data_IF_668925596479
#
_entry.id   IF_668925596479
#
_cell.length_a   1.000
_cell.length_b   1.000
_cell.length_c   1.000
_cell.angle_alpha   90.00
_cell.angle_beta   90.00
_cell.angle_gamma   90.00
#
_symmetry.space_group_name_H-M   'P 1'
#
loop_
_entity.id
_entity.type
_entity.pdbx_description
1 polymer ?
#
# COMPACT_ATOMS: atom_id res chain seq x y z
N UNK A 1 -2.15 -30.02 -26.67
CA UNK A 1 -3.05 -29.41 -25.97
C UNK A 1 -2.36 -28.33 -24.91
N UNK A 2 -2.59 -26.81 -24.83
CA UNK A 2 -2.10 -26.21 -23.78
C UNK A 2 -3.10 -26.22 -22.39
N UNK A 3 -2.81 -26.80 -21.59
CA UNK A 3 -3.50 -27.03 -20.46
C UNK A 3 -4.17 -25.83 -20.38
N UNK A 4 -5.67 -25.83 -19.84
CA UNK A 4 -6.67 -24.99 -19.29
C UNK A 4 -5.88 -24.17 -17.80
N UNK A 5 -5.64 -23.51 -18.18
CA UNK A 5 -5.19 -22.74 -16.50
C UNK A 5 -6.97 -21.73 -15.97
N UNK A 6 -6.96 -22.03 -15.07
CA UNK A 6 -7.90 -21.62 -13.79
C UNK A 6 -7.09 -21.04 -12.93
N UNK A 7 -7.19 -19.48 -12.64
CA UNK A 7 -6.53 -19.27 -11.57
C UNK A 7 -7.39 -18.76 -10.31
N UNK A 8 -7.10 -19.23 -9.32
CA UNK A 8 -8.12 -18.80 -7.79
C UNK A 8 -7.21 -17.48 -6.82
N UNK A 9 -8.10 -16.85 -6.39
CA UNK A 9 -7.66 -15.57 -5.78
C UNK A 9 -8.47 -15.75 -4.53
N UNK A 10 -7.67 -15.65 -3.81
CA UNK A 10 -7.93 -15.67 -2.06
C UNK A 10 -7.87 -14.32 -1.60
N UNK A 11 -8.85 -13.42 -1.61
CA UNK A 11 -9.22 -12.37 -1.14
C UNK A 11 -10.03 -12.03 0.04
N UNK A 12 -10.54 -12.98 0.80
CA UNK A 12 -11.02 -13.21 1.81
C UNK A 12 -10.86 -12.16 3.28
N UNK A 13 -9.27 -12.17 3.33
CA UNK A 13 -8.95 -10.74 4.13
C UNK A 13 -8.96 -9.35 3.40
N UNK A 14 -9.08 -9.14 2.52
CA UNK A 14 -9.29 -7.88 1.66
C UNK A 14 -9.99 -6.39 2.17
N UNK A 15 -9.57 -6.36 3.68
CA UNK A 15 -10.43 -5.60 4.52
C UNK A 15 -10.15 -3.83 4.15
N UNK A 16 -8.67 -3.60 4.59
CA UNK A 16 -8.29 -2.53 4.55
C UNK A 16 -8.55 -1.95 2.89
N UNK A 17 -8.17 -0.25 3.19
CA UNK A 17 -8.26 0.44 1.94
C UNK A 17 -7.53 0.03 0.95
N UNK A 18 -6.27 0.14 1.31
CA UNK A 18 -4.90 -0.08 0.07
C UNK A 18 -5.01 -2.02 -0.47
N UNK A 19 -5.77 -2.47 0.44
CA UNK A 19 -5.98 -3.84 0.14
C UNK A 19 -7.74 -3.82 -1.26
N UNK A 20 -8.32 -3.09 -1.02
CA UNK A 20 -9.39 -3.12 -1.60
C UNK A 20 -8.95 -2.74 -2.95
N UNK A 21 -8.19 -1.62 -2.95
CA UNK A 21 -7.99 -0.94 -4.16
C UNK A 21 -6.87 -1.57 -4.97
N UNK A 22 -5.85 -2.09 -4.59
CA UNK A 22 -5.45 -3.52 -5.34
C UNK A 22 -5.95 -4.17 -6.14
N UNK A 23 -6.97 -4.64 -5.26
CA UNK A 23 -7.83 -6.21 -5.96
C UNK A 23 -8.75 -5.38 -7.22
N UNK A 24 -9.07 -4.56 -6.76
CA UNK A 24 -9.86 -3.45 -7.57
C UNK A 24 -9.19 -2.96 -9.15
N UNK A 25 -8.08 -2.63 -8.72
CA UNK A 25 -7.40 -1.96 -10.04
C UNK A 25 -6.44 -3.24 -10.59
N UNK A 26 -5.82 -4.22 -9.77
CA UNK A 26 -5.65 -5.31 -11.10
C UNK A 26 -6.60 -5.65 -11.52
N UNK A 27 -7.73 -6.06 -11.09
CA UNK A 27 -8.71 -6.91 -12.20
C UNK A 27 -9.69 -5.93 -12.99
N UNK A 28 -9.60 -4.73 -12.84
CA UNK A 28 -10.14 -3.84 -14.09
C UNK A 28 -9.24 -3.33 -14.92
N UNK A 29 -8.23 -3.46 -15.02
CA UNK A 29 -7.12 -3.31 -16.32
C UNK A 29 -6.38 -4.48 -16.26
N UNK A 30 -7.06 -5.32 -16.26
CA UNK A 30 -6.94 -6.76 -16.82
C UNK A 30 -7.33 -7.63 -17.87
N UNK A 31 -6.60 -7.89 -18.41
CA UNK A 31 -6.48 -8.95 -19.47
C UNK A 31 -6.19 -10.62 -19.69
N UNK A 32 -6.21 -11.08 -18.33
CA UNK A 32 -5.60 -12.62 -18.04
C UNK A 32 -5.89 -13.68 -19.39
N UNK A 33 -6.52 -13.80 -20.38
CA UNK A 33 -6.80 -14.28 -21.26
C UNK A 33 -5.27 -14.35 -21.98
N UNK A 34 -4.95 -12.84 -22.31
CA UNK A 34 -3.48 -13.44 -23.12
C UNK A 34 -2.25 -14.04 -22.40
N UNK A 35 -2.73 -14.47 -20.81
CA UNK A 35 -1.44 -15.15 -20.06
C UNK A 35 -1.69 -16.64 -20.82
N UNK A 36 -3.31 -17.04 -21.50
CA UNK A 36 -3.74 -18.63 -21.41
C UNK A 36 -4.38 -19.18 -20.25
N UNK A 37 -4.95 -17.67 -19.48
CA UNK A 37 -5.37 -17.85 -18.08
C UNK A 37 -7.21 -17.86 -18.90
N UNK A 38 -7.84 -18.92 -18.97
CA UNK A 38 -9.41 -18.71 -18.83
C UNK A 38 -10.38 -18.54 -18.48
N UNK A 39 -9.99 -18.62 -16.91
CA UNK A 39 -11.02 -18.44 -15.71
C UNK A 39 -10.40 -17.96 -14.58
N UNK A 40 -11.12 -16.87 -13.86
CA UNK A 40 -10.25 -16.59 -13.05
C UNK A 40 -11.55 -16.13 -11.58
N UNK A 41 -11.38 -16.98 -10.54
CA UNK A 41 -12.44 -17.72 -9.42
C UNK A 41 -11.80 -16.33 -8.32
N UNK A 42 -12.73 -15.72 -7.77
CA UNK A 42 -12.44 -14.87 -6.69
C UNK A 42 -12.99 -15.08 -5.52
N UNK A 43 -12.39 -15.45 -4.07
CA UNK A 43 -13.38 -15.76 -2.71
C UNK A 43 -13.32 -14.78 -2.25
N UNK A 44 -14.30 -13.46 -1.47
CA UNK A 44 -14.27 -12.55 -1.03
C UNK A 44 -15.50 -12.26 -0.07
N UNK A 45 -16.00 -11.34 1.01
CA UNK A 45 -16.94 -10.93 1.36
C UNK A 45 -17.57 -10.11 0.24
N UNK A 46 -19.37 -10.48 0.26
CA UNK A 46 -20.35 -9.35 -0.80
C UNK A 46 -19.73 -8.20 -1.42
N UNK A 47 -19.63 -6.88 -0.38
CA UNK A 47 -19.44 -6.07 -0.19
C UNK A 47 -18.08 -5.76 -1.55
N UNK A 48 -17.00 -6.16 -1.19
CA UNK A 48 -15.55 -6.12 -1.99
C UNK A 48 -16.08 -6.94 -3.38
N UNK A 49 -16.79 -7.99 -3.79
CA UNK A 49 -17.15 -8.31 -5.10
C UNK A 49 -17.97 -7.81 -5.01
N UNK A 50 -18.93 -7.05 -5.30
CA UNK A 50 -19.81 -5.88 -5.38
C UNK A 50 -19.01 -4.79 -6.18
N UNK A 51 -18.13 -3.99 -5.81
CA UNK A 51 -17.33 -3.53 -6.36
C UNK A 51 -16.01 -3.95 -7.29
N UNK A 52 -15.84 -5.64 -7.96
CA UNK A 52 -15.16 -5.69 -8.85
C UNK A 52 -16.08 -5.57 -10.39
N UNK A 53 -15.44 -5.22 -11.02
CA UNK A 53 -15.53 -5.50 -12.40
C UNK A 53 -16.57 -6.65 -13.21
N UNK A 54 -17.27 -6.59 -13.93
CA UNK A 54 -18.25 -7.65 -14.68
C UNK A 54 -17.61 -8.30 -15.80
N UNK A 55 -16.87 -9.23 -15.84
CA UNK A 55 -16.08 -9.71 -17.16
C UNK A 55 -16.49 -11.23 -16.59
N UNK A 56 -16.41 -11.79 -18.27
CA UNK A 56 -16.77 -13.12 -18.94
C UNK A 56 -15.76 -14.07 -17.73
N UNK A 57 -14.57 -13.67 -18.11
CA UNK A 57 -13.73 -14.34 -17.27
C UNK A 57 -13.59 -14.65 -15.50
N UNK A 58 -14.19 -13.64 -14.94
CA UNK A 58 -14.13 -13.37 -13.47
C UNK A 58 -15.43 -14.05 -12.71
N UNK A 59 -15.42 -15.14 -11.88
CA UNK A 59 -16.60 -15.73 -11.19
C UNK A 59 -16.41 -15.13 -10.21
N UNK A 60 -17.05 -14.74 -9.53
CA UNK A 60 -17.58 -14.62 -7.57
C UNK A 60 -17.25 -15.47 -6.86
N UNK A 61 -16.86 -15.40 -5.65
CA UNK A 61 -17.33 -16.39 -4.42
C UNK A 61 -17.94 -15.96 -3.36
N UNK A 62 -19.22 -15.98 -2.03
CA UNK A 62 -18.63 -15.26 -0.91
C UNK A 62 -19.39 -16.60 -0.06
N UNK A 63 -18.55 -17.51 0.48
CA UNK A 63 -18.90 -18.54 1.40
C UNK A 63 -19.31 -17.83 2.63
N UNK A 64 -20.34 -18.41 3.27
CA UNK A 64 -21.01 -17.92 4.65
C UNK A 64 -20.06 -17.34 5.95
N UNK A 65 -19.06 -19.10 5.76
CA UNK A 65 -17.83 -18.94 6.92
C UNK A 65 -16.89 -17.30 6.62
N UNK A 66 -16.56 -16.39 5.72
CA UNK A 66 -15.62 -15.40 5.79
C UNK A 66 -16.83 -14.07 6.19
N UNK A 67 -17.72 -13.98 6.47
CA UNK A 67 -18.88 -13.33 7.15
C UNK A 67 -18.75 -13.85 8.96
N UNK A 68 -18.47 -14.81 8.95
CA UNK A 68 -18.47 -14.96 10.90
C UNK A 68 -16.64 -14.84 11.30
N UNK A 69 -16.95 -15.14 12.78
CA UNK A 69 -15.55 -14.67 13.59
C UNK A 69 -14.34 -15.25 12.47
N UNK A 70 -13.35 -14.13 12.78
CA UNK A 70 -11.73 -14.64 12.04
C UNK A 70 -11.22 -15.86 12.54
N UNK A 71 -11.83 -17.03 13.48
CA UNK A 71 -12.00 -18.04 13.82
C UNK A 71 -12.26 -18.98 12.76
N UNK A 72 -13.86 -18.64 12.27
CA UNK A 72 -14.43 -19.52 11.17
C UNK A 72 -13.52 -19.60 10.44
N UNK A 73 -12.91 -18.01 9.65
CA UNK A 73 -12.21 -17.37 8.57
C UNK A 73 -11.15 -18.21 8.38
N UNK A 74 -10.16 -18.71 9.40
CA UNK A 74 -8.95 -19.02 9.50
C UNK A 74 -9.24 -20.49 8.52
N UNK A 75 -10.49 -21.43 9.54
CA UNK A 75 -10.34 -22.52 9.96
C UNK A 75 -11.17 -22.95 8.40
N UNK A 76 -12.17 -22.20 7.70
CA UNK A 76 -12.26 -22.36 6.06
C UNK A 76 -11.34 -21.88 4.99
N UNK A 77 -10.20 -21.10 5.03
CA UNK A 77 -8.78 -20.74 4.28
C UNK A 77 -8.10 -22.44 4.57
N UNK A 78 -8.08 -22.46 5.82
CA UNK A 78 -6.98 -23.76 5.90
C UNK A 78 -7.49 -25.58 5.59
N UNK A 79 -8.97 -25.11 5.45
CA UNK A 79 -9.84 -26.84 5.25
C UNK A 79 -10.87 -26.30 4.14
N UNK A 80 -11.41 -25.53 3.55
CA UNK A 80 -12.56 -25.63 2.87
C UNK A 80 -12.03 -25.28 1.50
N UNK A 81 -11.30 -24.02 1.76
CA UNK A 81 -11.11 -23.30 0.46
C UNK A 81 -10.34 -23.94 -0.46
N UNK A 82 -9.24 -24.44 -0.14
CA UNK A 82 -8.56 -25.79 -1.13
C UNK A 82 -8.89 -26.72 -1.68
N UNK A 83 -10.11 -27.31 -1.17
CA UNK A 83 -11.26 -28.19 -1.23
C UNK A 83 -12.02 -27.32 -2.75
N UNK A 84 -12.52 -26.63 -2.51
CA UNK A 84 -13.62 -25.20 -3.45
C UNK A 84 -12.72 -25.06 -4.54
N UNK A 85 -11.36 -24.14 -4.02
CA UNK A 85 -11.15 -23.92 -5.31
C UNK A 85 -10.07 -25.16 -6.44
N UNK A 86 -9.67 -26.33 -5.86
CA UNK A 86 -9.72 -27.72 -6.87
C UNK A 86 -11.27 -28.45 -7.18
N UNK A 87 -12.60 -28.17 -6.62
CA UNK A 87 -13.80 -28.20 -7.51
C UNK A 87 -13.92 -27.46 -8.46
N UNK A 88 -13.52 -26.05 -8.47
CA UNK A 88 -13.76 -25.79 -9.94
C UNK A 88 -12.80 -25.29 -10.87
N UNK A 89 -11.59 -26.40 -10.50
CA UNK A 89 -10.26 -26.41 -11.50
C UNK A 89 -9.33 -25.88 -11.67
N UNK A 90 -9.63 -24.94 -10.63
CA UNK A 90 -7.96 -23.90 -9.96
C UNK A 90 -6.70 -24.59 -10.33
N UNK A 91 -6.12 -23.97 -11.34
CA UNK A 91 -4.65 -24.60 -11.44
C UNK A 91 -3.50 -23.59 -10.47
N UNK A 92 -3.56 -23.30 -9.96
CA UNK A 92 -2.53 -21.86 -9.34
C UNK A 92 -3.62 -20.70 -8.36
N UNK A 93 -3.86 -21.06 -6.85
CA UNK A 93 -3.99 -19.33 -6.43
C UNK A 93 -2.76 -18.80 -6.33
N UNK A 94 -3.72 -17.52 -5.97
CA UNK A 94 -3.38 -16.35 -5.49
C UNK A 94 -3.63 -16.01 -3.68
N UNK A 95 -2.61 -15.85 -3.05
CA UNK A 95 -3.67 -15.59 -1.80
C UNK A 95 -2.93 -14.18 -1.80
N UNK A 96 -3.77 -13.03 -1.48
CA UNK A 96 -3.95 -11.86 -1.66
C UNK A 96 -3.34 -10.54 -0.37
N UNK A 97 -3.02 -11.79 0.58
CA UNK A 97 -2.29 -11.53 2.28
C UNK A 97 -1.22 -12.43 2.59
N UNK A 98 -0.31 -12.12 2.86
CA UNK A 98 0.80 -12.77 3.50
C UNK A 98 0.11 -14.00 4.99
N UNK A 99 -0.81 -12.94 5.36
CA UNK A 99 -1.58 -13.72 6.77
C UNK A 99 -1.88 -14.86 6.45
N UNK A 100 -1.71 -15.26 5.14
CA UNK A 100 -2.52 -16.28 4.90
C UNK A 100 -2.54 -18.09 5.56
N UNK A 101 -3.35 -18.64 5.70
CA UNK A 101 -3.31 -19.96 6.56
C UNK A 101 -3.90 -21.19 5.60
N UNK A 102 -4.17 -20.76 3.79
CA UNK A 102 -4.45 -21.86 3.02
C UNK A 102 -3.16 -22.78 2.68
N UNK A 103 -3.71 -24.17 2.05
CA UNK A 103 -2.87 -25.07 1.93
C UNK A 103 -3.42 -25.64 0.40
N UNK A 104 -4.16 -24.95 -0.11
CA UNK A 104 -3.92 -24.93 -1.71
C UNK A 104 -2.09 -24.72 -2.56
N UNK A 105 -1.76 -25.64 -3.30
CA UNK A 105 -0.61 -25.55 -3.94
C UNK A 105 -1.03 -26.22 -5.59
N UNK A 106 -0.43 -25.76 -6.39
CA UNK A 106 0.33 -24.26 -6.36
C UNK A 106 -0.16 -23.29 -6.00
N UNK A 107 0.77 -22.18 -5.25
CA UNK A 107 0.35 -20.83 -4.90
C UNK A 107 1.23 -19.66 -4.94
N UNK A 108 1.14 -18.62 -5.43
CA UNK A 108 1.32 -17.28 -5.32
C UNK A 108 1.27 -16.57 -4.18
N UNK A 109 1.67 -15.75 -3.33
CA UNK A 109 1.41 -14.79 -2.14
C UNK A 109 1.52 -13.47 -2.29
N UNK A 110 1.09 -12.69 -1.69
CA UNK A 110 1.37 -11.51 -1.99
C UNK A 110 1.54 -10.61 -0.93
N UNK A 111 2.83 -10.22 -0.66
CA UNK A 111 3.01 -9.13 0.73
C UNK A 111 2.92 -8.00 0.91
N UNK A 112 1.55 -7.20 1.99
CA UNK A 112 1.64 -5.99 1.83
C UNK A 112 1.69 -5.39 3.12
N UNK A 113 1.58 -6.37 4.17
CA UNK A 113 1.86 -5.84 5.38
C UNK A 113 3.60 -5.82 5.80
N UNK A 114 3.82 -4.25 6.30
CA UNK A 114 5.45 -4.12 6.74
C UNK A 114 5.67 -3.44 8.25
N UNK A 115 4.56 -3.22 8.83
CA UNK A 115 4.64 -3.31 10.40
C UNK A 115 5.60 -3.93 11.41
N UNK A 116 5.01 -5.48 11.31
CA UNK A 116 6.23 -6.45 11.48
C UNK A 116 7.33 -6.46 11.48
N UNK A 117 7.30 -6.03 10.61
CA UNK A 117 9.41 -6.15 9.55
C UNK A 117 9.72 -5.47 9.72
N UNK A 118 9.11 -3.45 10.23
CA UNK A 118 10.12 -2.70 9.97
C UNK A 118 10.79 -2.23 11.64
N UNK A 119 12.52 -2.12 11.45
CA UNK A 119 12.67 -1.74 12.38
C UNK A 119 12.69 -1.03 13.60
N UNK A 120 11.98 -1.42 14.65
CA UNK A 120 11.82 -0.42 15.47
C UNK A 120 9.95 -0.18 15.76
N UNK A 121 9.65 -0.13 14.98
CA UNK A 121 8.01 0.15 14.81
C UNK A 121 7.30 -1.01 15.99
N UNK A 122 7.31 -2.11 16.17
CA UNK A 122 6.84 -3.07 16.98
C UNK A 122 7.10 -2.59 18.60
N UNK A 123 8.36 -1.44 18.79
CA UNK A 123 8.43 -0.97 20.09
C UNK A 123 7.51 -0.11 20.46
N UNK A 124 7.36 0.83 19.09
CA UNK A 124 6.20 2.00 19.80
C UNK A 124 4.69 1.17 20.12
N UNK A 125 4.99 0.04 20.19
CA UNK A 125 3.56 -0.28 21.01
C UNK A 125 3.49 -1.32 22.28
N UNK A 126 5.14 -0.64 23.17
CA UNK A 126 5.19 -1.33 24.40
C UNK A 126 5.03 -2.78 24.50
N UNK A 127 4.77 -3.05 26.19
CA UNK A 127 4.17 -4.23 26.27
C UNK A 127 2.76 -4.56 26.17
N UNK A 128 1.85 -4.91 25.37
CA UNK A 128 0.66 -4.35 24.78
C UNK A 128 0.17 -5.73 23.43
N UNK A 129 -0.95 -6.33 23.74
CA UNK A 129 -1.72 -7.26 23.46
C UNK A 129 -1.10 -6.89 21.99
N UNK A 130 -1.47 -5.54 21.49
CA UNK A 130 -0.70 -5.30 19.99
C UNK A 130 0.38 -5.72 19.41
N UNK A 131 1.29 -5.51 20.26
CA UNK A 131 2.92 -6.12 19.90
C UNK A 131 2.73 -7.53 20.09
N UNK A 132 2.53 -8.42 20.65
CA UNK A 132 2.02 -9.53 20.75
C UNK A 132 1.69 -10.27 19.59
N UNK A 133 0.41 -9.67 19.36
CA UNK A 133 -0.63 -9.77 17.72
C UNK A 133 0.39 -9.67 16.41
N UNK A 134 1.59 -8.59 16.39
CA UNK A 134 2.21 -8.38 15.44
C UNK A 134 3.47 -9.28 15.38
N UNK A 135 3.86 -9.80 16.90
CA UNK A 135 4.98 -10.95 16.63
C UNK A 135 4.02 -12.37 16.05
N UNK A 136 3.03 -12.82 16.31
CA UNK A 136 2.32 -13.45 16.16
C UNK A 136 1.90 -13.47 14.48
N UNK A 137 1.59 -12.64 14.31
CA UNK A 137 1.54 -12.41 12.62
C UNK A 137 2.52 -12.51 11.39
N UNK A 138 3.41 -11.95 12.25
CA UNK A 138 4.80 -12.41 11.27
C UNK A 138 5.34 -13.63 11.38
N UNK A 139 5.43 -14.23 12.38
CA UNK A 139 5.53 -15.70 12.43
C UNK A 139 4.56 -16.62 11.51
N UNK A 140 3.08 -16.22 11.44
CA UNK A 140 2.41 -16.67 10.78
C UNK A 140 2.53 -16.22 8.82
N UNK A 141 2.94 -14.68 8.91
CA UNK A 141 3.67 -14.44 7.43
C UNK A 141 4.61 -14.97 6.97
N UNK A 142 5.79 -15.27 8.22
CA UNK A 142 6.75 -16.05 7.75
C UNK A 142 6.73 -17.22 6.66
N UNK A 143 5.79 -18.23 7.73
CA UNK A 143 5.46 -19.25 7.43
C UNK A 143 4.78 -19.50 5.75
N UNK A 144 3.98 -18.86 5.83
CA UNK A 144 3.09 -18.50 4.79
C UNK A 144 3.79 -18.20 2.98
N UNK A 145 4.81 -17.10 3.93
CA UNK A 145 5.80 -16.80 2.32
C UNK A 145 6.90 -18.08 1.78
N UNK A 146 7.21 -18.97 3.05
CA UNK A 146 8.04 -19.59 2.70
C UNK A 146 7.45 -21.03 2.33
N UNK A 147 6.09 -21.49 2.43
CA UNK A 147 5.39 -22.26 1.66
C UNK A 147 4.82 -21.80 0.47
N UNK A 148 5.06 -21.06 0.03
CA UNK A 148 4.36 -20.46 -1.18
C UNK A 148 5.66 -20.73 -2.23
N UNK A 149 4.69 -21.38 -3.81
CA UNK A 149 5.91 -21.78 -4.58
C UNK A 149 6.00 -20.60 -5.71
N UNK A 150 5.49 -19.10 -5.31
CA UNK A 150 6.05 -17.50 -5.32
C UNK A 150 5.37 -16.80 -4.38
N UNK A 151 6.54 -15.47 -4.68
CA UNK A 151 5.90 -14.38 -3.68
C UNK A 151 6.38 -13.54 -4.48
N UNK A 152 4.98 -12.41 -4.11
CA UNK A 152 5.09 -11.01 -4.95
C UNK A 152 5.26 -10.18 -3.88
N UNK A 153 6.25 -8.84 -4.13
CA UNK A 153 6.65 -7.82 -3.09
C UNK A 153 6.31 -6.46 -3.80
N UNK A 154 5.62 -5.20 -3.18
CA UNK A 154 5.60 -4.39 -3.59
C UNK A 154 6.30 -3.31 -3.83
N UNK A 155 7.58 -3.86 -3.32
CA UNK A 155 9.07 -3.24 -3.19
C UNK A 155 10.32 -4.09 -2.71
N UNK A 156 11.10 -3.33 -3.04
CA UNK A 156 12.85 -4.25 -3.23
C UNK A 156 13.25 -4.00 -1.76
N UNK A 157 12.68 -2.71 -1.44
CA UNK A 157 12.89 -2.15 0.09
C UNK A 157 12.26 -3.55 1.16
N UNK A 158 10.92 -3.57 0.71
CA UNK A 158 9.70 -4.67 1.29
C UNK A 158 10.71 -6.24 1.53
N UNK A 159 10.99 -6.59 0.35
CA UNK A 159 11.54 -7.75 -0.02
C UNK A 159 13.18 -8.15 0.84
N UNK A 160 13.53 -7.18 0.46
CA UNK A 160 14.89 -6.78 1.25
C UNK A 160 14.48 -7.49 2.98
N UNK A 161 13.59 -6.41 3.33
CA UNK A 161 13.12 -6.22 4.83
C UNK A 161 12.48 -7.92 5.43
N UNK A 162 11.41 -7.99 4.84
CA UNK A 162 11.07 -9.76 5.28
C UNK A 162 11.66 -10.61 4.75
N UNK A 163 12.67 -11.00 4.11
CA UNK A 163 13.86 -12.00 3.88
C UNK A 163 14.92 -11.98 4.65
N UNK A 164 15.44 -10.95 5.18
CA UNK A 164 15.81 -10.54 6.66
C UNK A 164 15.19 -11.87 7.84
N UNK A 165 13.72 -11.53 8.15
CA UNK A 165 13.23 -12.37 8.85
C UNK A 165 12.23 -13.71 8.79
N UNK A 166 12.55 -13.72 7.65
CA UNK A 166 11.57 -15.65 6.72
C UNK A 166 12.84 -16.01 5.62
N UNK A 167 13.53 -15.67 5.85
CA UNK A 167 15.23 -16.60 5.53
C UNK A 167 14.86 -15.90 3.40
N UNK A 168 15.99 -16.23 2.47
CA UNK A 168 15.65 -16.11 1.53
C UNK A 168 14.50 -17.01 0.89
N UNK A 169 13.93 -16.56 -0.21
CA UNK A 169 12.89 -17.21 -1.15
C UNK A 169 12.78 -17.11 -2.23
N UNK A 170 13.39 -18.87 -3.01
CA UNK A 170 13.71 -19.18 -3.77
C UNK A 170 12.96 -18.32 -5.40
N UNK A 171 11.42 -17.94 -5.29
CA UNK A 171 11.15 -17.52 -6.63
C UNK A 171 10.35 -16.03 -5.93
N UNK A 172 11.11 -14.85 -6.38
CA UNK A 172 10.10 -13.72 -5.74
C UNK A 172 10.22 -12.89 -7.27
N UNK A 173 9.21 -12.20 -6.96
CA UNK A 173 8.86 -10.80 -7.89
C UNK A 173 8.49 -9.46 -7.37
N UNK A 174 8.81 -8.45 -7.56
CA UNK A 174 8.68 -7.39 -7.33
C UNK A 174 7.38 -6.56 -8.60
N UNK A 175 6.61 -6.16 -7.70
CA UNK A 175 5.59 -5.92 -8.56
C UNK A 175 4.60 -5.04 -7.79
N UNK A 176 4.86 -3.61 -8.14
CA UNK A 176 4.48 -1.85 -7.88
C UNK A 176 2.79 -2.20 -7.90
N UNK A 177 2.37 -1.78 -6.82
CA UNK A 177 0.95 -0.95 -7.15
C UNK A 177 0.32 -0.33 -8.26
N UNK A 178 -0.93 0.19 -8.82
CA UNK A 178 -0.91 1.22 -10.15
C UNK A 178 -1.30 2.53 -9.02
N UNK A 179 -1.38 3.39 -9.79
CA UNK A 179 -2.29 4.64 -9.40
C UNK A 179 -3.22 4.94 -10.56
N UNK A 180 -4.63 5.41 -9.85
CA UNK A 180 -6.22 5.31 -10.42
C UNK A 180 -6.16 6.48 -11.75
N UNK A 181 -6.54 6.20 -12.78
CA UNK A 181 -6.50 7.02 -13.96
C UNK A 181 -7.52 8.57 -13.11
N UNK A 182 -8.34 8.37 -12.22
CA UNK A 182 -9.17 9.95 -11.62
C UNK A 182 -8.21 10.79 -10.69
N UNK A 183 -6.92 10.01 -10.25
CA UNK A 183 -5.64 10.81 -9.84
C UNK A 183 -4.75 11.86 -11.08
N UNK A 184 -4.29 10.63 -12.28
CA UNK A 184 -3.81 11.19 -13.36
C UNK A 184 -4.52 12.50 -13.87
N UNK A 185 -5.89 12.42 -13.73
CA UNK A 185 -6.17 13.38 -14.64
C UNK A 185 -6.47 14.91 -13.67
N UNK A 186 -6.27 14.83 -12.60
CA UNK A 186 -5.83 15.68 -11.48
C UNK A 186 -4.82 16.96 -12.11
N UNK A 187 -5.94 18.21 -12.00
CA UNK A 187 -4.56 19.36 -12.39
C UNK A 187 -4.48 19.85 -10.83
N UNK A 188 -3.67 20.27 -10.32
CA UNK A 188 -3.31 21.58 -9.11
C UNK A 188 -4.00 22.69 -10.00
N UNK A 189 -4.53 23.26 -8.60
CA UNK A 189 -5.84 24.52 -8.88
C UNK A 189 -4.88 25.22 -8.77
N UNK A 190 -3.73 25.64 -8.05
CA UNK A 190 -3.01 27.00 -7.64
C UNK A 190 -1.42 26.89 -8.59
N UNK A 191 -1.16 28.26 -8.61
CA UNK A 191 -0.22 28.29 -9.12
C UNK A 191 0.70 29.33 -8.05
N UNK A 192 1.56 29.43 -7.13
CA UNK A 192 1.62 30.32 -5.99
C UNK A 192 2.70 31.15 -6.82
N UNK A 193 2.05 32.41 -6.71
CA UNK A 193 2.97 33.67 -7.66
C UNK A 193 3.48 34.76 -6.38
N UNK A 194 2.92 34.19 -4.89
CA UNK A 194 3.27 35.13 -4.28
C UNK A 194 3.83 34.84 -2.67
N UNK A 195 4.61 35.62 -1.91
CA UNK A 195 5.08 35.23 -1.01
C UNK A 195 3.90 35.54 0.49
N UNK A 196 2.77 35.96 -0.02
CA UNK A 196 1.48 36.50 1.08
C UNK A 196 0.17 35.27 0.64
N UNK A 197 0.21 34.10 -0.02
CA UNK A 197 -0.50 34.18 -0.02
C UNK A 197 -0.70 32.58 0.58
N UNK A 198 -1.83 32.18 1.30
CA UNK A 198 -2.13 31.16 1.67
C UNK A 198 -1.32 29.77 1.01
N UNK A 199 -0.28 29.08 1.56
CA UNK A 199 -0.54 27.96 1.27
C UNK A 199 -0.62 26.77 2.19
N UNK A 200 -1.51 25.91 0.98
CA UNK A 200 -2.12 24.19 1.68
C UNK A 200 -1.66 23.19 1.55
N UNK A 201 -0.94 22.73 2.87
CA UNK A 201 -0.84 21.50 2.43
C UNK A 201 -1.50 20.40 2.96
N UNK A 202 -1.38 19.31 2.52
CA UNK A 202 -2.29 18.33 2.60
C UNK A 202 -1.55 16.73 3.16
N UNK A 203 -1.89 16.01 4.28
CA UNK A 203 -1.44 14.39 4.55
C UNK A 203 -2.67 13.39 4.51
N UNK A 204 -2.44 12.86 3.82
CA UNK A 204 -3.13 11.78 3.50
C UNK A 204 -2.82 10.05 4.11
N UNK A 205 -3.70 10.12 5.35
CA UNK A 205 -3.54 8.89 5.91
C UNK A 205 -4.52 8.38 7.23
N UNK A 206 -4.60 7.15 7.26
CA UNK A 206 -4.92 6.97 8.58
C UNK A 206 -4.41 7.53 9.99
N UNK A 207 -4.71 7.65 11.07
CA UNK A 207 -3.70 8.21 12.26
C UNK A 207 -3.09 6.35 13.15
N UNK A 208 -2.03 6.44 13.17
CA UNK A 208 -1.40 5.85 13.73
C UNK A 208 0.24 6.08 13.65
N UNK A 209 0.66 5.00 14.88
CA UNK A 209 2.13 5.63 15.76
C UNK A 209 3.33 5.76 14.29
N UNK A 210 3.38 5.13 13.33
CA UNK A 210 4.50 5.21 12.28
C UNK A 210 4.07 6.33 11.39
N UNK A 211 3.15 6.88 11.36
CA UNK A 211 2.32 8.12 10.27
C UNK A 211 2.90 9.73 11.19
N UNK A 212 3.60 9.41 12.20
CA UNK A 212 3.70 10.97 12.65
C UNK A 212 3.37 11.77 12.73
N UNK A 213 1.68 12.18 12.56
CA UNK A 213 1.19 13.53 11.78
C UNK A 213 1.38 14.17 12.73
N UNK A 214 1.17 14.15 14.07
CA UNK A 214 1.31 15.12 15.45
C UNK A 214 3.03 15.52 15.31
N UNK A 215 4.27 14.94 14.60
CA UNK A 215 5.56 15.98 13.99
C UNK A 215 4.94 17.01 13.05
N UNK A 216 4.22 16.46 12.08
CA UNK A 216 4.03 17.36 11.16
C UNK A 216 2.94 18.65 11.57
N UNK A 217 2.05 18.81 12.66
CA UNK A 217 1.57 19.88 12.95
C UNK A 217 2.20 20.72 13.76
N UNK A 218 3.54 20.39 14.54
CA UNK A 218 4.41 20.71 15.21
C UNK A 218 5.25 21.92 13.88
N UNK A 219 5.65 20.56 13.03
CA UNK A 219 6.16 21.37 12.04
C UNK A 219 6.06 22.62 11.48
N UNK A 220 4.24 22.66 10.93
CA UNK A 220 3.51 23.77 10.48
C UNK A 220 3.36 24.87 11.46
N UNK A 221 3.52 24.41 13.17
CA UNK A 221 3.50 25.54 14.07
C UNK A 221 4.97 26.37 13.96
N UNK A 222 5.92 25.24 13.52
CA UNK A 222 7.30 26.24 13.58
C UNK A 222 7.26 27.03 12.39
N UNK A 223 6.97 26.61 11.40
CA UNK A 223 7.06 27.28 9.89
C UNK A 223 6.09 28.70 9.74
N UNK A 224 4.86 28.43 10.63
CA UNK A 224 4.10 29.39 10.80
C UNK A 224 4.79 31.14 11.88
N UNK A 225 5.32 30.17 13.25
CA UNK A 225 6.38 30.83 13.58
C UNK A 225 7.59 32.30 12.96
N UNK A 226 7.69 31.04 11.76
CA UNK A 226 8.55 31.67 10.92
C UNK A 226 8.46 32.82 9.92
N UNK A 227 7.09 33.13 9.88
CA UNK A 227 6.05 33.88 9.36
C UNK A 227 5.64 33.13 7.68
N UNK A 228 5.78 32.15 7.48
CA UNK A 228 4.68 31.61 6.35
C UNK A 228 3.15 31.37 6.41
N UNK A 229 2.35 31.97 5.83
CA UNK A 229 1.06 31.67 6.17
C UNK A 229 0.41 29.87 5.41
N UNK A 230 0.85 29.49 6.13
CA UNK A 230 0.51 27.75 6.33
C UNK A 230 -1.01 27.21 6.64
N UNK A 231 -1.77 26.89 5.95
CA UNK A 231 -2.45 25.83 6.09
C UNK A 231 -1.99 24.34 6.08
N UNK A 232 -2.66 22.85 6.95
CA UNK A 232 -2.89 21.56 6.95
C UNK A 232 -3.86 20.85 6.93
N UNK A 233 -3.89 20.30 5.76
CA UNK A 233 -5.36 19.19 5.97
C UNK A 233 -4.66 17.83 6.45
N UNK A 234 -5.16 17.05 7.44
CA UNK A 234 -5.17 16.05 7.98
C UNK A 234 -6.25 15.10 7.23
N UNK A 235 -6.14 14.00 6.07
CA UNK A 235 -7.02 13.22 5.96
C UNK A 235 -7.14 11.90 6.24
N UNK A 236 -8.29 11.18 6.91
CA UNK A 236 -8.17 9.97 7.09
C UNK A 236 -8.25 9.75 8.50
N UNK A 237 -8.22 10.52 9.41
CA UNK A 237 -8.16 9.61 10.76
C UNK A 237 -8.28 8.43 11.86
N UNK A 238 -8.20 8.32 12.49
CA UNK A 238 -8.48 7.17 13.54
C UNK A 238 -8.61 6.78 14.79
N UNK A 239 -8.17 6.28 15.72
CA UNK A 239 -8.67 5.91 16.71
C UNK A 239 -7.26 5.26 17.78
N UNK A 240 -7.50 5.60 19.29
CA UNK A 240 -6.61 4.87 19.90
C UNK A 240 -5.68 5.98 20.01
N UNK A 241 -4.72 5.17 21.04
CA UNK A 241 -3.30 6.42 21.65
C UNK A 241 -2.82 7.06 20.30
N UNK A 242 -2.67 6.62 19.18
CA UNK A 242 -2.55 7.74 18.19
C UNK A 242 -3.31 8.67 17.64
N UNK A 243 -4.37 8.44 17.75
CA UNK A 243 -5.46 9.77 17.59
C UNK A 243 -5.25 10.82 19.08
N UNK A 244 -5.41 10.44 20.19
CA UNK A 244 -5.50 10.83 21.51
C UNK A 244 -3.69 12.13 21.24
N UNK A 245 -3.12 11.57 21.01
CA UNK A 245 -1.34 12.21 20.72
C UNK A 245 -1.92 13.26 19.68
N UNK A 246 -2.64 13.17 18.48
CA UNK A 246 -2.29 13.93 17.43
C UNK A 246 -3.59 15.16 18.04
N UNK A 247 -4.65 14.70 18.93
CA UNK A 247 -5.71 15.74 19.54
C UNK A 247 -5.16 16.42 20.05
N UNK A 248 -4.03 15.58 21.37
CA UNK A 248 -3.65 16.61 21.87
C UNK A 248 -2.38 17.56 21.57
N UNK A 249 -1.62 17.42 20.17
CA UNK A 249 -0.89 17.88 19.72
C UNK A 249 -1.68 19.47 18.60
N UNK A 250 -2.75 19.00 18.21
CA UNK A 250 -3.27 19.70 17.89
C UNK A 250 -4.09 21.02 18.73
N UNK A 251 -4.43 20.64 19.78
CA UNK A 251 -5.04 21.78 20.92
C UNK A 251 -3.72 22.27 21.77
N UNK A 252 -2.49 21.69 21.44
CA UNK A 252 -1.52 22.45 21.69
C UNK A 252 -0.75 23.30 20.59
N UNK A 253 -0.76 23.21 19.60
CA UNK A 253 -0.06 24.00 18.16
C UNK A 253 -1.02 24.73 18.09
N UNK A 254 -2.24 24.73 17.53
CA UNK A 254 -3.47 25.15 17.14
C UNK A 254 -4.83 25.25 18.06
N UNK A 255 -4.67 25.86 19.24
CA UNK A 255 -5.82 25.81 19.86
C UNK A 255 -7.00 26.83 19.59
N UNK A 256 -7.00 27.60 18.49
CA UNK A 256 -7.81 28.36 17.82
C UNK A 256 -8.73 27.62 16.77
N UNK A 257 -7.67 26.67 16.41
CA UNK A 257 -8.69 25.92 14.88
C UNK A 257 -8.31 26.69 13.69
N UNK A 258 -6.81 27.43 13.87
CA UNK A 258 -6.89 28.43 12.52
C UNK A 258 -5.88 27.97 11.64
N UNK A 259 -5.09 26.76 12.00
CA UNK A 259 -4.29 26.18 10.49
C UNK A 259 -4.45 24.78 10.52
N UNK A 260 -4.73 23.55 11.39
CA UNK A 260 -5.07 22.71 11.29
C UNK A 260 -6.41 22.41 11.06
N UNK A 261 -6.60 21.73 9.89
CA UNK A 261 -7.85 20.78 9.68
C UNK A 261 -7.62 19.25 9.85
N UNK A 262 -8.39 18.30 11.08
CA UNK A 262 -8.67 17.18 10.90
C UNK A 262 -9.98 16.71 10.16
N UNK A 263 -9.62 16.17 9.21
CA UNK A 263 -10.86 15.53 7.94
C UNK A 263 -11.18 14.15 8.45
N UNK A 264 -12.12 13.96 8.61
CA UNK A 264 -12.17 12.69 9.17
C UNK A 264 -11.97 11.50 7.68
N UNK A 265 -12.35 9.84 7.65
CA UNK A 265 -12.21 8.75 6.60
C UNK A 265 -13.14 9.86 5.33
N UNK A 266 -12.60 10.22 4.47
CA UNK A 266 -12.78 10.20 2.89
C UNK A 266 -12.63 9.33 2.30
N UNK A 267 -13.80 8.46 0.92
CA UNK A 267 -14.05 7.50 0.40
C UNK A 267 -12.50 7.85 -0.80
N UNK A 268 -12.03 6.65 -1.20
CA UNK A 268 -11.13 7.21 -2.18
C UNK A 268 -11.09 7.86 -3.73
N UNK A 269 -12.39 7.37 -4.20
CA UNK A 269 -13.24 8.37 -5.15
C UNK A 269 -13.13 9.79 -4.76
N UNK A 270 -13.09 10.08 -3.65
CA UNK A 270 -13.17 11.60 -3.61
C UNK A 270 -12.04 12.48 -3.07
N UNK A 271 -10.93 12.01 -3.31
CA UNK A 271 -9.68 12.00 -2.85
C UNK A 271 -8.95 13.01 -3.67
N UNK A 272 -9.51 12.67 -4.91
CA UNK A 272 -8.80 13.26 -5.88
C UNK A 272 -9.33 15.06 -5.68
N UNK A 273 -10.05 15.30 -5.53
CA UNK A 273 -10.58 16.44 -4.89
C UNK A 273 -9.78 17.61 -3.65
N UNK A 274 -9.12 16.76 -2.85
CA UNK A 274 -8.52 17.65 -1.88
C UNK A 274 -7.01 17.42 -2.48
N UNK A 275 -6.49 16.58 -3.21
CA UNK A 275 -4.89 16.50 -4.16
C UNK A 275 -5.30 17.74 -4.60
N UNK A 276 -6.28 17.89 -5.57
CA UNK A 276 -6.37 19.31 -6.87
C UNK A 276 -6.25 20.67 -5.76
N UNK A 277 -6.52 20.84 -4.87
CA UNK A 277 -6.80 21.64 -4.14
C UNK A 277 -5.75 22.25 -2.97
N UNK A 278 -4.43 21.48 -3.27
CA UNK A 278 -3.39 21.80 -2.12
C UNK A 278 -2.11 22.03 -3.08
N UNK A 279 -1.06 22.83 -2.35
CA UNK A 279 0.20 23.31 -2.65
C UNK A 279 1.19 22.02 -2.41
N UNK A 280 1.04 21.72 -1.41
CA UNK A 280 2.64 21.13 -0.99
C UNK A 280 1.79 19.58 -0.44
N UNK A 281 2.33 18.11 -0.65
CA UNK A 281 1.92 17.10 -0.02
C UNK A 281 2.93 16.74 0.91
N UNK A 282 2.53 16.69 2.22
CA UNK A 282 3.17 16.01 3.15
C UNK A 282 3.69 14.59 3.62
N UNK A 283 4.64 13.52 3.54
CA UNK A 283 4.21 12.04 3.85
C UNK A 283 5.45 11.99 4.68
N UNK A 284 4.57 11.65 5.97
CA UNK A 284 5.62 11.51 7.27
C UNK A 284 5.45 10.09 7.73
N UNK A 285 5.69 9.11 7.14
CA UNK A 285 5.15 7.73 7.61
C UNK A 285 6.91 7.16 7.78
N UNK A 286 6.90 6.55 8.77
CA UNK A 286 8.15 5.76 8.90
C UNK A 286 8.01 4.25 8.12
N UNK A 287 6.84 3.46 8.43
CA UNK A 287 6.83 2.26 7.74
C UNK A 287 5.34 2.52 6.68
N UNK A 288 6.22 1.71 5.49
CA UNK A 288 5.22 1.37 4.75
C UNK A 288 5.45 0.00 3.79
N UNK A 289 4.52 -0.91 2.96
CA UNK A 289 5.38 -1.69 2.18
C UNK A 289 4.98 -1.10 0.50
N UNK A 290 4.03 -0.73 0.35
CA UNK A 290 4.32 0.40 -0.66
C UNK A 290 3.23 1.76 -0.37
N UNK A 291 3.86 2.84 -0.39
CA UNK A 291 3.07 4.17 -0.21
C UNK A 291 2.43 4.58 -0.97
N UNK A 292 0.68 4.00 -1.30
CA UNK A 292 -0.07 4.19 -2.61
C UNK A 292 -0.15 6.25 -2.39
N UNK A 293 -0.39 7.17 -1.65
CA UNK A 293 -1.11 7.77 -1.17
C UNK A 293 0.03 9.16 -1.84
N UNK A 294 1.58 8.60 -1.54
CA UNK A 294 2.51 9.22 -1.71
C UNK A 294 2.42 9.13 -3.71
N UNK A 295 2.47 8.18 -4.32
CA UNK A 295 2.54 7.73 -5.74
C UNK A 295 0.98 8.10 -6.17
N UNK A 296 0.05 8.46 -5.62
CA UNK A 296 -1.12 9.15 -5.79
C UNK A 296 -0.73 10.73 -5.81
N UNK A 297 0.03 11.35 -5.04
CA UNK A 297 0.45 12.93 -4.90
C UNK A 297 1.52 13.25 -6.04
N UNK A 298 2.60 11.99 -6.38
CA UNK A 298 3.36 11.94 -7.50
C UNK A 298 2.63 11.84 -8.77
N UNK A 299 1.38 10.83 -9.38
CA UNK A 299 0.73 11.52 -10.41
C UNK A 299 -0.07 12.61 -10.67
N UNK A 300 -0.45 13.33 -9.68
CA UNK A 300 -0.63 14.42 -9.69
C UNK A 300 -0.15 15.71 -9.90
N UNK A 301 1.15 15.34 -9.97
CA UNK A 301 2.23 16.21 -9.93
C UNK A 301 2.67 17.48 -8.76
N UNK A 302 2.18 16.94 -7.71
CA UNK A 302 2.31 17.85 -6.34
C UNK A 302 3.95 18.19 -6.08
N UNK A 303 4.33 19.52 -5.40
CA UNK A 303 5.58 19.01 -4.94
C UNK A 303 5.60 18.33 -3.34
N UNK A 304 6.35 17.66 -3.31
CA UNK A 304 6.52 16.24 -2.02
C UNK A 304 7.24 16.63 -0.94
N UNK A 305 7.29 16.78 0.25
CA UNK A 305 7.79 16.81 1.31
C UNK A 305 7.67 15.58 1.60
N UNK A 306 8.72 13.97 2.16
CA UNK A 306 9.03 12.93 1.99
C UNK A 306 9.67 12.75 3.09
N UNK A 307 8.87 11.74 4.10
CA UNK A 307 10.32 10.99 4.75
C UNK A 307 10.84 10.08 4.52
N UNK A 308 12.38 10.13 5.33
CA UNK A 308 13.03 9.06 4.16
C UNK A 308 13.59 7.65 4.53
N UNK A 309 12.72 7.39 5.25
CA UNK A 309 12.49 6.21 6.04
C UNK A 309 11.69 5.05 5.19
N UNK A 310 12.17 3.70 5.26
CA UNK A 310 11.17 2.57 4.78
C UNK A 310 11.68 2.81 2.94
N UNK A 311 10.46 2.25 2.56
CA UNK A 311 10.96 2.38 0.94
C UNK A 311 10.19 4.07 -0.23
N UNK A 312 9.98 4.72 1.05
CA UNK A 312 10.07 6.05 0.14
C UNK A 312 11.42 6.45 -0.84
N UNK A 313 12.03 6.27 -0.15
CA UNK A 313 13.20 6.51 -1.19
C UNK A 313 13.28 5.98 -2.47
N UNK A 314 12.86 4.85 -2.51
CA UNK A 314 12.83 3.70 -3.68
C UNK A 314 11.85 4.31 -4.93
N UNK A 315 10.47 4.52 -4.02
CA UNK A 315 9.21 4.79 -4.71
C UNK A 315 9.82 6.34 -5.49
N UNK A 316 10.12 7.65 -4.53
CA UNK A 316 9.79 8.63 -5.18
C UNK A 316 10.83 9.17 -5.48
N UNK A 317 12.91 8.62 -5.17
CA UNK A 317 13.48 8.73 -5.68
C UNK A 317 13.73 10.40 -5.34
N UNK A 318 14.42 10.80 -6.79
CA UNK A 318 14.72 12.80 -6.49
C UNK A 318 13.74 13.20 -6.44
N UNK A 319 12.65 12.82 -6.64
CA UNK A 319 11.15 13.79 -7.14
C UNK A 319 10.82 14.05 -5.91
N UNK A 320 11.65 14.53 -4.97
CA UNK A 320 11.03 15.26 -3.65
C UNK A 320 11.75 15.87 -2.54
N UNK A 321 11.67 16.49 -1.79
CA UNK A 321 12.53 17.44 -0.18
C UNK A 321 12.60 15.94 0.67
N UNK A 322 13.62 15.39 1.35
CA UNK A 322 13.52 14.26 1.88
C UNK A 322 13.72 14.69 3.39
N UNK A 323 13.33 14.09 4.65
CA UNK A 323 13.14 14.58 5.85
C UNK A 323 13.25 13.59 7.28
N UNK A 324 13.63 13.74 8.25
CA UNK A 324 13.40 12.45 9.08
C UNK A 324 11.98 12.84 10.12
N UNK A 325 11.25 12.12 9.62
CA UNK A 325 9.79 11.90 10.49
C UNK A 325 9.67 12.25 11.51
N UNK A 326 10.82 12.19 12.35
CA UNK A 326 10.59 12.09 13.81
C UNK A 326 11.39 13.50 14.42
N UNK A 327 11.08 14.43 13.51
CA UNK A 327 12.18 15.65 13.58
C UNK A 327 10.93 16.81 13.11
N UNK A 328 10.30 17.10 14.32
CA UNK A 328 9.69 18.23 13.41
C UNK A 328 10.16 19.77 12.73
N UNK A 329 11.81 19.72 13.44
CA UNK A 329 12.38 20.93 12.68
C UNK A 329 12.94 20.11 11.49
N UNK A 330 12.91 18.98 10.73
CA UNK A 330 13.86 18.23 9.34
C UNK A 330 12.55 18.57 8.36
N UNK A 331 11.10 18.09 9.40
CA UNK A 331 10.06 18.52 8.30
C UNK A 331 9.52 19.99 7.72
N UNK A 332 9.84 20.44 8.80
CA UNK A 332 9.50 22.29 8.32
C UNK A 332 11.12 22.91 7.52
N UNK A 333 11.98 22.12 7.60
CA UNK A 333 13.19 22.63 6.98
C UNK A 333 13.02 22.38 5.27
N UNK A 334 12.56 20.63 5.11
CA UNK A 334 12.19 20.22 3.84
C UNK A 334 10.87 20.90 2.90
N UNK A 335 10.05 21.31 4.02
CA UNK A 335 8.56 22.13 3.42
C UNK A 335 9.26 23.80 2.99
N UNK A 336 10.35 24.53 4.49
CA UNK A 336 10.14 25.48 3.62
C UNK A 336 11.40 25.95 2.63
N UNK A 337 12.32 25.08 2.09
CA UNK A 337 12.77 24.70 1.15
C UNK A 337 12.56 24.28 -0.31
N UNK A 338 11.17 24.03 -0.43
CA UNK A 338 9.91 23.64 -1.29
C UNK A 338 9.14 25.25 -1.63
N UNK A 339 9.03 25.99 -0.54
CA UNK A 339 8.72 26.94 -0.39
C UNK A 339 9.32 27.86 -0.84
N UNK A 340 10.49 28.30 -0.65
CA UNK A 340 11.82 29.16 -1.20
C UNK A 340 12.11 29.42 -2.66
N UNK A 341 12.49 27.94 -2.97
CA UNK A 341 13.09 27.40 -4.08
C UNK A 341 12.05 27.12 -5.42
N UNK A 342 11.67 28.08 -5.93
CA UNK A 342 10.52 28.20 -7.31
C UNK A 342 11.29 26.83 -8.17
N UNK A 343 12.63 26.59 -8.38
CA UNK A 343 13.65 26.17 -9.56
C UNK A 343 13.43 24.38 -9.39
N UNK A 344 13.82 24.58 -7.69
CA UNK A 344 13.75 22.70 -7.36
C UNK A 344 12.12 22.51 -7.01
N UNK A 345 10.94 23.38 -6.26
CA UNK A 345 9.82 22.86 -6.69
C UNK A 345 9.14 22.35 -7.69
N UNK A 346 9.41 23.35 -9.00
CA UNK A 346 8.99 22.74 -10.50
C UNK A 346 10.05 21.53 -11.05
N UNK A 347 11.02 21.22 -10.60
CA UNK A 347 11.98 20.19 -10.81
C UNK A 347 11.42 18.91 -10.06
N UNK A 348 10.96 18.93 -9.05
CA UNK A 348 10.41 18.01 -8.29
C UNK A 348 8.91 17.60 -8.79
N UNK A 349 8.09 18.64 -9.10
CA UNK A 349 6.80 18.42 -9.93
C UNK A 349 6.88 17.48 -11.02
N UNK A 350 7.55 17.87 -12.07
CA UNK A 350 7.85 17.61 -13.00
C UNK A 350 8.19 16.02 -12.96
N UNK A 351 9.52 15.56 -11.90
CA UNK A 351 9.88 14.46 -11.82
C UNK A 351 8.87 13.25 -11.14
N UNK A 352 8.00 13.62 -10.33
CA UNK A 352 7.38 12.97 -9.65
C UNK A 352 6.18 12.53 -10.64
N UNK A 353 5.89 13.53 -11.65
CA UNK A 353 5.03 13.01 -12.06
C UNK A 353 5.21 12.31 -13.40
N UNK A 354 6.43 12.71 -13.64
CA UNK A 354 7.38 11.30 -15.15
C UNK A 354 7.44 10.38 -14.24
N UNK A 355 7.78 10.02 -12.77
CA UNK A 355 8.44 9.12 -12.34
C UNK A 355 6.91 8.18 -11.91
N UNK A 356 5.34 8.69 -11.54
CA UNK A 356 4.73 8.06 -11.23
C UNK A 356 3.98 6.93 -12.45
N UNK A 357 4.52 7.32 -14.23
CA UNK A 357 4.09 6.62 -14.90
C UNK A 357 4.53 5.68 -14.85
N UNK A 358 5.65 4.73 -14.03
CA UNK A 358 6.05 3.18 -14.04
C UNK A 358 4.50 3.00 -12.96
N UNK A 359 3.74 3.09 -12.05
CA UNK A 359 2.77 3.07 -11.41
C UNK A 359 1.25 2.85 -12.25
N UNK A 360 1.08 1.94 -12.63
CA UNK A 360 -0.11 1.37 -13.76
C UNK A 360 -0.63 0.24 -13.16
N UNK A 361 -1.65 0.44 -13.19
CA UNK A 361 -2.34 -0.92 -13.27
C UNK A 361 -2.64 -1.96 -13.60
N UNK A 362 -2.55 -1.32 -15.35
CA UNK A 362 -2.36 -2.34 -16.29
C UNK A 362 -0.64 -3.06 -16.08
N UNK A 363 0.05 -2.14 -16.00
CA UNK A 363 1.65 -2.85 -15.60
C UNK A 363 1.54 -4.31 -14.40
N UNK A 364 0.98 -3.79 -13.29
CA UNK A 364 0.88 -4.32 -12.63
C UNK A 364 -0.09 -5.82 -12.37
N UNK A 365 -1.16 -5.28 -13.39
CA UNK A 365 -1.96 -6.73 -13.84
C UNK A 365 -1.04 -7.57 -15.03
N UNK A 366 -0.51 -6.98 -16.04
CA UNK A 366 0.63 -7.82 -16.78
C UNK A 366 1.69 -8.96 -16.01
N UNK A 367 2.42 -7.84 -15.03
CA UNK A 367 3.55 -8.50 -14.08
C UNK A 367 2.80 -9.62 -13.59
N UNK A 368 1.84 -9.37 -12.57
CA UNK A 368 0.71 -10.38 -11.59
C UNK A 368 0.99 -11.48 -12.45
N UNK A 369 -0.15 -11.34 -13.68
CA UNK A 369 -0.66 -12.59 -14.28
C UNK A 369 0.57 -13.50 -15.42
N UNK A 370 1.47 -12.73 -15.63
CA UNK A 370 2.75 -13.25 -15.81
C UNK A 370 3.62 -13.84 -14.94
N UNK A 371 3.42 -13.72 -13.71
CA UNK A 371 4.63 -14.08 -12.87
C UNK A 371 3.84 -15.14 -11.61
N UNK A 372 2.13 -15.48 -11.98
CA UNK A 372 1.44 -16.47 -11.98
C UNK A 372 1.60 -17.70 -12.63
N UNK A 373 1.56 -17.11 -14.09
CA UNK A 373 1.77 -18.12 -15.17
C UNK A 373 2.98 -19.20 -14.90
N UNK A 374 3.82 -17.86 -15.11
CA UNK A 374 5.40 -18.36 -14.87
C UNK A 374 5.72 -19.44 -13.37
N UNK A 375 5.07 -18.85 -12.26
CA UNK A 375 5.47 -19.72 -11.54
C UNK A 375 4.16 -21.13 -11.21
N UNK A 376 3.49 -21.42 -11.91
CA UNK A 376 2.82 -22.56 -12.41
C UNK A 376 3.43 -23.14 -13.61
N UNK A 377 3.84 -23.19 -14.49
CA UNK A 377 4.44 -23.98 -15.11
C UNK A 377 5.77 -24.37 -14.47
N UNK A 378 6.40 -23.21 -13.93
CA UNK A 378 7.69 -24.12 -13.18
C UNK A 378 7.46 -25.09 -12.20
N UNK A 379 6.39 -25.17 -11.25
CA UNK A 379 5.95 -26.33 -10.41
C UNK A 379 5.74 -27.71 -11.66
N UNK A 380 5.37 -27.69 -12.76
CA UNK A 380 5.45 -28.89 -13.32
C UNK A 380 6.54 -29.46 -13.83
N UNK A 381 7.63 -28.95 -14.15
CA UNK A 381 8.88 -29.40 -14.77
C UNK A 381 9.36 -30.29 -13.57
N UNK A 382 9.67 -31.19 -13.86
CA UNK A 382 10.68 -32.17 -13.14
C UNK A 382 11.38 -31.49 -12.39
N UNK A 383 11.80 -31.48 -10.91
CA UNK A 383 12.78 -31.25 -10.26
C UNK A 383 13.66 -31.81 -11.26
N UNK A 384 15.24 -31.42 -11.36
CA UNK A 384 16.22 -31.62 -12.08
C UNK A 384 17.38 -32.18 -10.59
N UNK A 385 16.50 -32.49 -9.68
CA UNK A 385 17.52 -32.79 -8.39
C UNK A 385 17.44 -34.43 -7.98
N UNK A 386 17.39 -34.77 -8.92
CA UNK A 386 17.22 -36.49 -8.92
C UNK A 386 18.35 -37.06 -9.60
N UNK A 387 19.40 -36.62 -9.99
CA UNK A 387 20.27 -36.89 -11.06
C UNK A 387 22.38 -37.18 -10.60
N UNK A 388 22.20 -36.47 -9.15
CA UNK A 388 24.03 -36.69 -8.92
C UNK A 388 23.56 -37.06 -7.68
N UNK A 389 23.51 -38.51 -7.88
CA UNK A 389 24.09 -39.53 -6.70
C UNK A 389 23.66 -40.73 -7.26
N UNK A 390 24.67 -41.61 -7.72
CA UNK A 390 24.90 -42.73 -8.26
C UNK A 390 26.77 -42.58 -8.30
#
# INVERSE_FOLDING_TARGET
MSDRIVVGIDASRNRSGGAKSHLIGLLEESFPEKYGIQEVHVWSYRDLLGLLPNRSWLIKHSPDEIHKSLLHQLWWQCFNFPGEARAVGCSIVLNTDAGTVSRFRPSVTLSRDMLSYEPGEINRYGFTKARLRLIALRFVQNQALRASDGVIFLTNYAARMIQKSCGPLPWVSCIPHGVGNNFKQVQPSTVWNSNNQQIKCLYVSNTAFYKHQWMVVQAVEILRNRGYNLTIDLVGGGSGEAQVRLDRQVSISDPKGEFVSQIGFVPHKDLPLHFANTDIFIFASSCENMPNTLVEAMSVGLPIACSNRGPMPEVLSNAGVYFNPEEPQSIANAVSEIIENVHLRKQICDSAKQRSQQFSWSRCADETWSFIVETYLKTKEPSVIGLVKA
#
